data_IF_951131032970
#
_entry.id   IF_951131032970
#
_cell.length_a   1.000
_cell.length_b   1.000
_cell.length_c   1.000
_cell.angle_alpha   90.00
_cell.angle_beta   90.00
_cell.angle_gamma   90.00
#
_symmetry.space_group_name_H-M   'P 1'
#
loop_
_entity.id
_entity.type
_entity.pdbx_description
1 polymer ?
#
# COMPACT_ATOMS: atom_id res chain seq x y z
N UNK A 1 -31.42 -45.70 3.12
CA UNK A 1 -30.74 -45.15 4.35
C UNK A 1 -28.94 -44.75 4.24
N UNK A 2 -28.91 -44.12 3.40
CA UNK A 2 -27.25 -43.50 3.65
C UNK A 2 -26.54 -42.58 4.66
N UNK A 3 -25.73 -43.11 5.92
CA UNK A 3 -25.06 -42.25 6.55
C UNK A 3 -24.62 -41.25 6.15
N UNK A 4 -24.74 -40.02 6.88
CA UNK A 4 -23.75 -39.01 6.44
C UNK A 4 -22.48 -39.05 6.48
N UNK A 5 -21.92 -38.99 5.32
CA UNK A 5 -20.48 -38.68 5.02
C UNK A 5 -19.73 -38.14 6.02
N UNK A 6 -18.66 -38.80 7.06
CA UNK A 6 -18.05 -38.16 8.05
C UNK A 6 -16.84 -38.49 6.67
N UNK A 7 -16.56 -37.29 6.26
CA UNK A 7 -15.35 -37.40 4.95
C UNK A 7 -14.19 -37.66 6.23
N UNK A 8 -13.63 -38.99 5.83
CA UNK A 8 -11.83 -39.61 6.71
C UNK A 8 -10.92 -38.74 6.26
N UNK A 9 -10.68 -37.42 6.85
CA UNK A 9 -9.43 -36.46 6.13
C UNK A 9 -8.87 -37.36 5.98
N UNK A 10 -7.74 -38.74 6.29
CA UNK A 10 -6.88 -39.49 5.89
C UNK A 10 -7.30 -40.19 4.34
N UNK A 11 -8.63 -40.83 4.54
CA UNK A 11 -8.77 -41.18 2.84
C UNK A 11 -8.94 -40.66 2.21
N UNK A 12 -9.59 -39.40 2.27
CA UNK A 12 -9.28 -38.62 0.92
C UNK A 12 -7.86 -37.51 0.53
N UNK A 13 -6.83 -37.52 1.95
CA UNK A 13 -5.49 -37.37 1.16
C UNK A 13 -5.07 -38.51 0.64
N UNK A 14 -5.38 -39.88 0.97
CA UNK A 14 -4.40 -40.85 0.31
C UNK A 14 -4.94 -40.94 -1.40
N UNK A 15 -6.20 -40.80 -1.30
CA UNK A 15 -7.24 -40.72 -3.01
C UNK A 15 -6.76 -40.00 -3.57
N UNK A 16 -6.31 -38.53 -2.65
CA UNK A 16 -6.52 -37.61 -3.59
C UNK A 16 -4.61 -37.08 -4.29
N UNK A 17 -3.44 -37.70 -3.37
CA UNK A 17 -2.20 -38.34 -3.70
C UNK A 17 -2.17 -39.37 -4.53
N UNK A 18 -3.23 -40.33 -4.93
CA UNK A 18 -2.76 -41.19 -5.51
C UNK A 18 -3.02 -40.95 -6.93
N UNK A 19 -4.11 -39.40 -7.35
CA UNK A 19 -4.04 -38.98 -8.23
C UNK A 19 -3.65 -37.70 -8.77
N UNK A 20 -2.89 -37.49 -9.26
CA UNK A 20 -2.44 -35.87 -9.69
C UNK A 20 -3.04 -35.34 -10.65
N UNK A 21 -4.66 -34.74 -9.90
CA UNK A 21 -5.03 -34.34 -11.11
C UNK A 21 -5.35 -32.40 -10.72
N UNK A 22 -4.75 -31.72 -12.21
CA UNK A 22 -5.14 -30.15 -11.76
C UNK A 22 -6.30 -29.81 -10.57
N UNK A 23 -7.61 -30.94 -10.90
CA UNK A 23 -8.79 -30.00 -10.42
C UNK A 23 -8.81 -30.67 -8.75
N UNK A 24 -7.81 -31.41 -8.09
CA UNK A 24 -7.84 -31.63 -6.94
C UNK A 24 -7.89 -30.78 -5.52
N UNK A 25 -6.85 -29.85 -5.50
CA UNK A 25 -7.52 -28.77 -4.78
C UNK A 25 -9.04 -28.37 -4.75
N UNK A 26 -9.29 -27.99 -6.36
CA UNK A 26 -11.01 -27.34 -5.91
C UNK A 26 -11.82 -28.24 -5.50
N UNK A 27 -11.68 -29.87 -5.59
CA UNK A 27 -12.32 -30.79 -5.32
C UNK A 27 -12.47 -31.24 -3.67
N UNK A 28 -11.02 -30.73 -2.90
CA UNK A 28 -10.62 -30.42 -1.62
C UNK A 28 -11.51 -29.60 -0.66
N UNK A 29 -11.46 -28.22 -1.73
CA UNK A 29 -11.68 -27.56 -1.14
C UNK A 29 -13.45 -27.18 -1.34
N UNK A 30 -13.89 -27.91 -2.11
CA UNK A 30 -15.68 -27.80 -2.24
C UNK A 30 -16.29 -28.77 -1.59
N UNK A 31 -15.55 -30.04 -1.06
CA UNK A 31 -15.85 -30.86 0.12
C UNK A 31 -15.75 -30.53 0.90
N UNK A 32 -14.58 -29.75 1.76
CA UNK A 32 -14.27 -29.00 2.87
C UNK A 32 -15.29 -27.81 3.32
N UNK A 33 -15.53 -26.91 2.06
CA UNK A 33 -16.71 -25.76 2.33
C UNK A 33 -18.13 -27.00 2.52
N UNK A 34 -18.61 -27.46 1.95
CA UNK A 34 -19.89 -28.01 1.68
C UNK A 34 -20.21 -28.80 3.26
N UNK A 35 -18.89 -29.09 3.99
CA UNK A 35 -19.03 -30.45 5.35
C UNK A 35 -19.42 -29.13 6.17
N UNK A 36 -18.30 -28.09 6.08
CA UNK A 36 -18.70 -26.71 7.23
C UNK A 36 -19.76 -26.15 6.99
N UNK A 37 -20.56 -25.83 5.84
CA UNK A 37 -21.98 -25.80 5.44
C UNK A 37 -22.82 -26.35 6.14
N UNK A 38 -22.71 -27.67 6.14
CA UNK A 38 -23.73 -28.54 6.83
C UNK A 38 -23.66 -28.91 7.80
N UNK A 39 -22.15 -28.89 8.76
CA UNK A 39 -22.08 -29.08 10.55
C UNK A 39 -22.73 -27.27 11.21
N UNK A 40 -22.09 -25.74 10.37
CA UNK A 40 -22.74 -24.62 11.10
C UNK A 40 -24.29 -24.97 10.77
N UNK A 41 -25.01 -25.45 9.68
CA UNK A 41 -26.91 -24.97 10.21
C UNK A 41 -27.76 -26.37 10.74
N UNK A 42 -26.29 -27.40 10.79
CA UNK A 42 -26.75 -28.44 12.02
C UNK A 42 -26.92 -27.89 13.34
N UNK A 43 -25.76 -26.82 13.66
CA UNK A 43 -25.86 -25.76 14.69
C UNK A 43 -26.82 -25.03 14.90
N UNK A 44 -27.47 -24.62 13.61
CA UNK A 44 -28.40 -23.24 13.47
C UNK A 44 -29.72 -24.39 13.96
N UNK A 45 -29.80 -25.05 13.43
CA UNK A 45 -30.88 -26.09 13.81
C UNK A 45 -31.15 -26.85 14.91
N UNK A 46 -30.27 -26.75 15.53
CA UNK A 46 -30.32 -27.69 17.21
C UNK A 46 -29.87 -29.12 16.72
N UNK A 47 -30.35 -29.39 15.90
CA UNK A 47 -29.65 -31.14 15.85
C UNK A 47 -28.88 -31.51 14.32
N UNK A 48 -28.51 -32.41 13.93
CA UNK A 48 -27.86 -33.61 12.92
C UNK A 48 -28.96 -33.67 12.15
N UNK A 49 -28.71 -33.27 10.70
CA UNK A 49 -29.54 -33.45 9.68
C UNK A 49 -30.06 -34.83 9.84
N UNK A 50 -31.61 -35.12 9.56
CA UNK A 50 -31.76 -36.66 9.64
C UNK A 50 -32.11 -37.23 11.24
N UNK A 51 -31.97 -36.32 12.06
CA UNK A 51 -31.57 -36.91 13.50
C UNK A 51 -32.90 -36.24 14.30
N UNK A 52 -33.70 -37.21 15.09
CA UNK A 52 -34.69 -36.87 15.70
C UNK A 52 -34.52 -35.98 17.29
N UNK A 53 -34.61 -35.18 17.42
CA UNK A 53 -33.99 -34.22 18.75
C UNK A 53 -34.83 -33.47 19.38
N UNK A 54 -35.32 -33.44 20.73
CA UNK A 54 -35.99 -32.22 21.60
C UNK A 54 -35.38 -30.58 21.43
N UNK A 55 -34.52 -30.88 20.86
CA UNK A 55 -33.63 -29.46 21.05
C UNK A 55 -33.99 -28.87 19.52
N UNK A 56 -34.82 -29.20 18.33
CA UNK A 56 -34.57 -28.91 17.43
C UNK A 56 -35.35 -27.47 17.47
N UNK A 57 -34.57 -26.47 16.26
CA UNK A 57 -35.21 -25.78 16.16
C UNK A 57 -35.92 -25.39 14.71
N UNK A 58 -35.00 -25.99 13.60
CA UNK A 58 -35.59 -25.88 12.41
C UNK A 58 -35.37 -26.91 11.50
N UNK A 59 -35.73 -26.94 10.58
CA UNK A 59 -35.90 -28.14 9.82
C UNK A 59 -34.97 -28.05 8.13
N UNK A 60 -33.98 -29.18 7.61
CA UNK A 60 -33.48 -28.27 6.42
C UNK A 60 -34.80 -28.66 5.35
N UNK A 61 -34.25 -28.42 3.97
CA UNK A 61 -35.33 -28.48 3.35
C UNK A 61 -34.30 -28.28 1.70
N UNK A 62 -33.38 -29.33 1.61
CA UNK A 62 -32.51 -29.63 0.67
C UNK A 62 -31.15 -28.32 0.54
N UNK A 63 -30.76 -28.48 -0.38
CA UNK A 63 -29.61 -27.33 -1.03
C UNK A 63 -29.77 -26.10 -1.81
N UNK A 64 -29.40 -25.22 -1.65
CA UNK A 64 -29.19 -23.94 -3.04
C UNK A 64 -28.00 -24.16 -3.46
N UNK A 65 -27.77 -24.65 -4.34
CA UNK A 65 -26.34 -24.08 -5.26
C UNK A 65 -25.97 -22.73 -5.82
N UNK A 66 -24.70 -22.69 -5.46
CA UNK A 66 -24.39 -21.15 -5.81
C UNK A 66 -22.94 -21.30 -6.40
N UNK A 67 -22.48 -20.97 -7.06
CA UNK A 67 -20.79 -20.90 -7.67
C UNK A 67 -20.08 -20.26 -6.87
N UNK A 68 -18.81 -20.47 -6.21
CA UNK A 68 -18.28 -19.57 -5.97
C UNK A 68 -16.92 -19.24 -6.53
N UNK A 69 -16.03 -18.29 -7.03
CA UNK A 69 -15.08 -18.15 -8.22
C UNK A 69 -14.12 -17.87 -6.90
N UNK A 70 -13.11 -18.78 -6.68
CA UNK A 70 -11.76 -19.30 -5.72
C UNK A 70 -10.68 -19.18 -6.38
N UNK A 71 -9.73 -19.19 -5.90
CA UNK A 71 -7.59 -18.86 -6.23
C UNK A 71 -7.86 -20.10 -6.95
N UNK A 72 -8.74 -21.67 -6.13
CA UNK A 72 -8.16 -23.06 -7.00
C UNK A 72 -9.17 -22.93 -7.87
N UNK A 73 -10.25 -21.79 -8.69
CA UNK A 73 -10.92 -22.22 -9.55
C UNK A 73 -12.47 -21.88 -9.38
N UNK A 74 -13.50 -22.15 -10.19
CA UNK A 74 -14.78 -22.09 -9.68
C UNK A 74 -15.57 -23.22 -8.98
N UNK A 75 -15.86 -23.39 -7.58
CA UNK A 75 -16.63 -24.51 -6.61
C UNK A 75 -17.95 -24.37 -6.63
N UNK A 76 -18.83 -25.35 -6.68
CA UNK A 76 -20.39 -25.39 -6.45
C UNK A 76 -20.35 -25.36 -4.79
N UNK A 77 -21.17 -24.29 -4.34
CA UNK A 77 -21.16 -24.47 -2.63
C UNK A 77 -22.67 -24.56 -3.01
N UNK A 78 -23.15 -26.12 -1.37
CA UNK A 78 -24.39 -26.28 -0.95
C UNK A 78 -24.56 -25.44 -0.31
N UNK A 79 -25.05 -24.37 -0.29
CA UNK A 79 -25.64 -23.93 0.92
C UNK A 79 -27.62 -24.51 1.68
N UNK A 80 -26.92 -25.02 2.97
CA UNK A 80 -28.72 -25.59 3.12
C UNK A 80 -29.87 -25.01 3.59
N UNK A 81 -31.07 -25.10 3.26
CA UNK A 81 -31.98 -24.40 3.07
C UNK A 81 -32.60 -24.80 4.32
N UNK A 82 -33.59 -23.88 4.99
CA UNK A 82 -34.29 -24.27 6.46
C UNK A 82 -35.99 -24.23 5.98
N UNK A 83 -36.70 -24.71 6.71
CA UNK A 83 -38.07 -24.87 6.12
C UNK A 83 -38.92 -23.62 6.77
N UNK A 84 -37.98 -22.98 8.08
CA UNK A 84 -38.90 -21.85 8.57
C UNK A 84 -37.47 -21.22 9.04
N UNK A 85 -37.42 -19.98 8.65
CA UNK A 85 -36.22 -19.19 8.83
C UNK A 85 -35.25 -18.86 7.03
N UNK A 86 -33.96 -18.55 7.57
CA UNK A 86 -33.12 -18.06 6.15
C UNK A 86 -31.74 -18.79 7.15
N UNK A 87 -31.37 -19.24 6.61
CA UNK A 87 -29.91 -19.79 6.53
C UNK A 87 -29.23 -18.98 5.48
N UNK A 88 -27.65 -18.49 6.03
CA UNK A 88 -26.68 -17.73 5.24
C UNK A 88 -25.29 -17.71 5.70
N UNK A 89 -24.33 -18.66 5.03
CA UNK A 89 -23.02 -18.50 5.54
C UNK A 89 -22.33 -17.07 5.53
N UNK A 90 -22.58 -16.17 6.54
CA UNK A 90 -21.80 -14.57 6.54
C UNK A 90 -20.40 -14.83 6.59
N UNK A 91 -19.75 -15.96 7.17
CA UNK A 91 -18.29 -16.21 7.63
C UNK A 91 -17.83 -16.74 6.48
N UNK A 92 -18.46 -16.95 5.11
CA UNK A 92 -17.85 -17.84 4.30
C UNK A 92 -18.44 -16.71 2.42
N UNK A 93 -19.39 -16.41 2.49
CA UNK A 93 -20.15 -15.40 1.81
C UNK A 93 -20.24 -14.53 1.86
N UNK A 94 -20.68 -13.54 0.89
CA UNK A 94 -20.98 -11.89 1.04
C UNK A 94 -22.08 -12.27 -0.09
N UNK A 95 -23.37 -11.31 0.74
CA UNK A 95 -24.23 -11.67 -0.08
C UNK A 95 -24.27 -10.39 -1.50
N UNK A 96 -24.73 -11.50 -2.66
CA UNK A 96 -24.52 -10.86 -3.77
C UNK A 96 -23.13 -10.82 -4.45
N UNK A 97 -22.21 -11.08 -3.73
CA UNK A 97 -20.89 -11.37 -4.37
C UNK A 97 -20.70 -13.03 -4.71
N UNK A 98 -19.60 -13.23 -5.95
CA UNK A 98 -19.63 -14.50 -6.23
C UNK A 98 -17.57 -14.94 -6.00
N UNK A 99 -17.30 -14.10 -6.04
CA UNK A 99 -16.06 -14.23 -6.30
C UNK A 99 -15.14 -14.00 -4.72
N UNK A 100 -14.06 -14.91 -4.59
CA UNK A 100 -13.20 -14.84 -2.86
C UNK A 100 -12.81 -13.40 -3.23
N UNK A 101 -12.28 -12.86 -1.96
CA UNK A 101 -11.76 -11.33 -2.09
C UNK A 101 -10.34 -11.79 -2.19
N UNK A 102 -9.34 -12.33 -2.08
CA UNK A 102 -8.00 -12.67 -2.67
C UNK A 102 -8.29 -12.65 -4.23
N UNK A 103 -9.55 -13.37 -5.19
CA UNK A 103 -9.12 -13.00 -6.63
C UNK A 103 -10.04 -11.79 -6.59
N UNK A 104 -10.61 -11.10 -5.87
CA UNK A 104 -10.81 -9.78 -6.36
C UNK A 104 -9.66 -8.87 -6.31
N UNK A 105 -8.71 -8.96 -5.12
CA UNK A 105 -6.99 -8.55 -5.31
C UNK A 105 -6.31 -8.96 -6.56
N UNK A 106 -6.09 -10.22 -6.96
CA UNK A 106 -5.50 -10.44 -8.22
C UNK A 106 -5.85 -9.33 -9.42
N UNK A 107 -7.90 -9.67 -9.77
CA UNK A 107 -8.27 -9.05 -10.37
C UNK A 107 -8.00 -7.35 -10.80
N UNK A 108 -7.58 -6.73 -9.35
CA UNK A 108 -7.31 -5.48 -9.09
C UNK A 108 -6.06 -5.42 -9.61
N UNK A 109 -4.95 -5.85 -9.04
CA UNK A 109 -3.66 -5.68 -9.34
C UNK A 109 -3.64 -6.02 -10.50
N UNK A 110 -4.24 -6.87 -11.93
CA UNK A 110 -3.90 -6.79 -13.58
C UNK A 110 -5.12 -5.62 -13.82
N UNK A 111 -5.82 -5.40 -13.17
CA UNK A 111 -6.57 -4.10 -13.41
C UNK A 111 -5.63 -3.06 -13.47
N UNK A 112 -4.80 -2.85 -12.02
CA UNK A 112 -4.14 -1.76 -12.04
C UNK A 112 -2.79 -1.65 -13.09
N UNK A 113 -2.10 -3.04 -13.14
CA UNK A 113 -0.99 -2.92 -14.53
C UNK A 113 -1.51 -2.87 -15.41
N UNK A 114 -2.56 -2.48 -16.08
CA UNK A 114 -3.38 -2.06 -17.36
C UNK A 114 -3.81 -3.40 -18.10
N UNK A 115 -3.53 -4.92 -17.58
CA UNK A 115 -3.95 -5.94 -18.50
C UNK A 115 -5.38 -5.43 -18.47
N UNK A 116 -5.74 -5.90 -20.06
CA UNK A 116 -7.22 -5.59 -21.03
C UNK A 116 -8.11 -6.46 -19.77
N UNK A 117 -9.08 -6.42 -20.53
CA UNK A 117 -10.31 -6.81 -19.57
C UNK A 117 -10.42 -8.29 -20.53
N UNK A 118 -10.08 -8.67 -21.72
CA UNK A 118 -9.99 -9.73 -22.49
C UNK A 118 -8.63 -10.42 -21.84
N UNK A 119 -7.27 -10.16 -21.55
CA UNK A 119 -6.24 -10.63 -21.24
C UNK A 119 -6.56 -11.13 -19.25
N UNK A 120 -7.36 -10.39 -18.98
CA UNK A 120 -7.97 -10.86 -17.55
C UNK A 120 -8.60 -11.94 -18.00
N UNK A 121 -9.70 -11.77 -18.79
CA UNK A 121 -10.59 -12.95 -18.78
C UNK A 121 -9.84 -14.72 -19.01
N UNK A 122 -8.58 -14.51 -19.96
CA UNK A 122 -7.85 -15.64 -20.75
C UNK A 122 -7.16 -16.11 -19.15
N UNK A 123 -6.63 -14.98 -18.44
CA UNK A 123 -5.76 -15.21 -16.88
C UNK A 123 -6.65 -16.08 -16.08
N UNK A 124 -7.88 -15.45 -15.96
CA UNK A 124 -9.31 -15.98 -14.86
C UNK A 124 -9.36 -17.75 -15.17
N UNK A 125 -9.71 -17.51 -16.48
CA UNK A 125 -9.98 -19.22 -17.50
C UNK A 125 -8.47 -20.20 -17.06
N UNK A 126 -7.29 -19.68 -16.93
CA UNK A 126 -6.22 -20.88 -16.79
C UNK A 126 -6.53 -20.64 -15.33
N UNK A 127 -6.82 -20.41 -14.49
CA UNK A 127 -6.76 -20.42 -12.70
C UNK A 127 -8.26 -21.13 -12.69
N UNK A 128 -8.82 -22.08 -14.05
CA UNK A 128 -10.29 -22.94 -13.59
C UNK A 128 -11.55 -22.21 -13.18
N UNK A 129 -11.35 -20.41 -13.57
CA UNK A 129 -12.66 -20.22 -13.31
C UNK A 129 -13.38 -19.82 -14.99
N UNK A 130 -14.72 -20.20 -14.86
CA UNK A 130 -15.51 -20.45 -16.40
C UNK A 130 -15.45 -18.89 -17.09
N UNK A 131 -15.84 -17.80 -16.57
CA UNK A 131 -15.15 -16.72 -17.06
C UNK A 131 -15.78 -15.08 -15.91
N UNK A 132 -15.24 -14.25 -16.17
CA UNK A 132 -15.35 -12.97 -15.66
C UNK A 132 -16.37 -12.07 -16.28
N UNK A 133 -17.48 -11.83 -16.39
CA UNK A 133 -18.25 -10.61 -17.06
C UNK A 133 -17.83 -9.40 -16.86
N UNK A 134 -18.05 -8.59 -18.17
CA UNK A 134 -17.21 -7.46 -18.37
C UNK A 134 -17.90 -6.35 -16.93
N UNK A 135 -18.86 -6.84 -16.34
CA UNK A 135 -20.06 -6.55 -15.25
C UNK A 135 -19.24 -6.64 -14.26
N UNK A 136 -18.51 -7.75 -13.97
CA UNK A 136 -17.86 -8.76 -12.53
C UNK A 136 -16.56 -7.47 -12.54
N UNK A 137 -15.75 -7.36 -13.80
CA UNK A 137 -14.28 -6.55 -13.37
C UNK A 137 -14.88 -5.20 -13.48
N UNK A 138 -15.75 -4.70 -14.12
CA UNK A 138 -16.23 -3.47 -13.55
C UNK A 138 -16.45 -3.07 -12.08
N UNK A 139 -17.06 -4.00 -11.68
CA UNK A 139 -17.98 -3.78 -9.95
C UNK A 139 -16.30 -4.15 -9.19
N UNK A 140 -15.34 -5.10 -9.26
CA UNK A 140 -14.40 -5.46 -8.62
C UNK A 140 -13.30 -4.03 -8.90
N UNK A 141 -13.25 -3.06 -10.41
CA UNK A 141 -12.37 -1.34 -9.91
C UNK A 141 -13.05 -1.10 -9.43
N UNK A 142 -15.02 -1.17 -9.47
CA UNK A 142 -15.78 0.05 -8.83
C UNK A 142 -15.14 -0.19 -6.83
N UNK A 143 -14.93 -1.67 -6.40
CA UNK A 143 -14.62 -1.65 -4.91
C UNK A 143 -13.62 -1.44 -4.82
N UNK A 144 -12.41 -1.28 -5.94
CA UNK A 144 -10.94 -0.56 -4.94
C UNK A 144 -11.02 0.92 -5.33
N UNK A 145 -11.61 1.44 -6.17
CA UNK A 145 -11.70 2.39 -6.63
C UNK A 145 -12.24 3.47 -4.79
N UNK A 146 -13.48 2.89 -4.66
CA UNK A 146 -14.29 2.95 -2.97
C UNK A 146 -13.01 2.77 -1.75
N UNK A 147 -12.33 1.73 -1.84
CA UNK A 147 -11.11 1.65 -1.03
C UNK A 147 -10.41 2.74 -0.94
N UNK A 148 -9.85 2.95 -2.39
CA UNK A 148 -8.79 4.20 -2.77
C UNK A 148 -9.03 5.87 -1.89
N UNK A 149 -10.44 5.51 -2.29
CA UNK A 149 -11.15 6.97 -1.96
C UNK A 149 -11.66 7.00 -0.06
N UNK A 150 -12.19 6.01 0.08
CA UNK A 150 -11.80 5.65 1.76
C UNK A 150 -10.33 5.92 2.61
N UNK A 151 -9.44 5.56 1.67
CA UNK A 151 -7.65 5.94 2.33
C UNK A 151 -7.63 7.42 1.73
N UNK A 152 -7.48 8.35 1.01
CA UNK A 152 -7.47 9.56 0.91
C UNK A 152 -8.14 10.35 1.24
N UNK A 153 -9.58 9.67 2.33
CA UNK A 153 -10.65 10.99 2.84
C UNK A 153 -10.32 10.31 4.29
N UNK A 154 -9.46 9.60 4.89
CA UNK A 154 -9.34 8.94 5.81
C UNK A 154 -9.30 10.37 6.69
N UNK A 155 -9.91 10.39 8.47
CA UNK A 155 -8.98 11.10 8.77
C UNK A 155 -7.69 11.09 9.74
N UNK A 156 -6.91 11.34 9.71
CA UNK A 156 -5.90 11.23 10.44
C UNK A 156 -5.21 12.20 11.84
N UNK A 157 -6.29 12.62 12.48
CA UNK A 157 -6.32 13.42 13.67
C UNK A 157 -6.14 12.26 14.72
N UNK A 158 -6.92 11.05 14.92
CA UNK A 158 -6.80 10.16 15.66
C UNK A 158 -5.39 9.05 15.96
N UNK A 159 -5.01 9.26 14.58
CA UNK A 159 -3.32 8.70 14.33
C UNK A 159 -2.47 9.15 14.89
N UNK A 160 -2.78 10.73 15.18
CA UNK A 160 -1.37 11.77 15.36
C UNK A 160 -1.14 11.81 16.74
N UNK A 161 -0.20 12.44 17.11
CA UNK A 161 0.66 13.49 16.23
C UNK A 161 1.88 13.35 15.54
N UNK A 162 1.65 13.57 14.36
CA UNK A 162 2.82 13.14 13.50
C UNK A 162 4.22 14.25 13.14
N UNK A 163 5.07 13.58 13.71
CA UNK A 163 6.28 14.30 14.52
C UNK A 163 7.35 14.87 13.39
N UNK A 164 7.46 13.58 12.60
CA UNK A 164 8.09 13.38 11.40
C UNK A 164 7.53 13.28 9.94
N UNK A 165 7.27 14.23 8.94
CA UNK A 165 6.78 13.91 7.59
C UNK A 165 7.99 13.89 6.27
N UNK A 166 7.78 13.06 5.55
CA UNK A 166 8.74 12.85 4.67
C UNK A 166 7.59 12.56 3.14
N UNK A 167 8.03 14.08 2.53
CA UNK A 167 7.32 14.51 1.22
C UNK A 167 8.23 14.09 0.18
N UNK A 168 7.43 13.58 -1.22
CA UNK A 168 8.14 12.85 -2.15
C UNK A 168 7.29 13.08 -3.70
N UNK A 169 7.65 13.49 -4.88
CA UNK A 169 7.02 13.34 -5.97
C UNK A 169 7.81 12.47 -6.93
N UNK A 170 6.60 11.81 -7.62
CA UNK A 170 7.12 10.59 -8.56
C UNK A 170 6.20 10.73 -10.02
N UNK A 171 7.29 11.04 -10.82
CA UNK A 171 6.77 11.19 -11.81
C UNK A 171 6.99 10.06 -12.88
N UNK A 172 5.74 9.53 -13.64
CA UNK A 172 5.58 8.69 -14.42
C UNK A 172 4.74 8.85 -15.84
N UNK A 173 4.60 7.81 -16.82
CA UNK A 173 4.08 8.42 -17.79
C UNK A 173 2.88 7.14 -17.66
N UNK A 174 1.52 7.84 -17.64
CA UNK A 174 0.60 7.05 -17.97
C UNK A 174 -0.33 7.39 -19.07
N UNK A 175 -1.73 6.31 -19.90
CA UNK A 175 -2.07 6.39 -20.96
C UNK A 175 -2.98 7.01 -20.49
N UNK A 176 -3.97 8.01 -20.72
CA UNK A 176 -5.14 8.34 -20.39
C UNK A 176 -5.41 9.15 -22.23
N UNK A 177 -7.15 9.18 -22.21
CA UNK A 177 -7.81 9.42 -23.35
C UNK A 177 -7.17 8.83 -24.70
N UNK A 178 -6.69 7.71 -24.32
CA UNK A 178 -5.37 7.15 -25.30
C UNK A 178 -3.89 7.27 -26.14
N UNK A 179 -3.53 8.77 -25.26
CA UNK A 179 -2.10 9.46 -25.37
C UNK A 179 -1.48 8.87 -24.08
N UNK A 180 -0.19 9.28 -24.03
CA UNK A 180 0.57 8.71 -23.02
C UNK A 180 0.77 10.40 -22.93
N UNK A 181 0.69 10.34 -21.35
CA UNK A 181 0.97 12.16 -20.48
C UNK A 181 1.69 11.77 -19.03
N UNK A 182 1.91 12.63 -19.29
CA UNK A 182 3.32 12.49 -17.29
C UNK A 182 2.05 12.77 -16.13
N UNK A 183 2.01 11.41 -15.87
CA UNK A 183 1.47 12.19 -14.26
C UNK A 183 2.21 12.26 -12.96
N UNK A 184 2.18 12.69 -11.89
CA UNK A 184 3.00 13.30 -10.79
C UNK A 184 2.50 12.62 -9.73
N UNK A 185 2.77 11.39 -9.04
CA UNK A 185 1.84 11.12 -7.90
C UNK A 185 3.09 11.95 -6.31
N UNK A 186 2.09 12.76 -5.94
CA UNK A 186 2.82 13.25 -4.37
C UNK A 186 1.97 12.55 -3.50
N UNK A 187 3.13 11.76 -2.52
CA UNK A 187 3.06 11.04 -1.85
C UNK A 187 3.63 11.97 -0.25
N UNK A 188 3.08 11.46 0.71
CA UNK A 188 3.37 12.07 2.18
C UNK A 188 3.35 10.86 2.78
N UNK A 189 4.45 10.53 3.51
CA UNK A 189 4.78 9.40 4.99
C UNK A 189 5.03 10.37 6.24
N UNK A 190 4.20 10.25 6.85
CA UNK A 190 4.45 10.13 8.66
C UNK A 190 5.04 9.20 9.86
N UNK A 191 5.14 9.93 10.75
CA UNK A 191 5.87 9.31 11.56
C UNK A 191 5.60 9.59 13.48
N UNK A 192 4.05 8.86 13.35
CA UNK A 192 3.92 9.12 14.65
C UNK A 192 4.42 9.25 15.82
N UNK A 193 4.10 9.84 16.85
CA UNK A 193 4.70 10.17 18.48
C UNK A 193 5.59 8.75 19.12
N UNK A 194 4.37 7.64 18.44
CA UNK A 194 4.57 6.06 18.51
C UNK A 194 6.02 5.29 17.92
N UNK A 195 6.46 6.24 16.72
CA UNK A 195 7.62 5.37 16.01
C UNK A 195 7.22 5.16 14.95
N UNK A 196 5.40 5.03 14.90
CA UNK A 196 4.71 4.04 13.66
C UNK A 196 4.52 5.10 12.47
N UNK A 197 5.08 4.66 11.65
CA UNK A 197 5.12 5.07 9.61
C UNK A 197 3.62 4.74 9.01
N UNK A 198 3.82 5.85 8.54
CA UNK A 198 2.06 5.39 7.53
C UNK A 198 2.49 6.75 6.54
N UNK A 199 1.50 5.71 5.51
CA UNK A 199 1.37 7.03 4.03
C UNK A 199 0.40 7.95 4.85
N UNK A 200 0.11 9.20 4.58
CA UNK A 200 -0.73 10.29 5.18
C UNK A 200 -2.02 10.86 3.95
N UNK A 201 -1.40 10.66 2.88
CA UNK A 201 -1.88 11.00 1.20
C UNK A 201 -0.97 10.86 0.29
N UNK A 202 -1.82 10.87 -0.54
CA UNK A 202 -1.71 10.47 -2.06
C UNK A 202 -2.45 11.59 -3.00
N UNK A 203 -1.45 12.03 -3.84
CA UNK A 203 -2.54 12.69 -4.74
C UNK A 203 -1.62 12.50 -6.18
N UNK A 204 -2.33 12.68 -7.37
CA UNK A 204 -2.26 12.44 -8.68
C UNK A 204 -2.23 13.94 -9.53
N UNK A 205 -1.34 14.32 -9.97
CA UNK A 205 -1.88 15.44 -10.80
C UNK A 205 -0.93 15.57 -12.15
N UNK A 206 -1.47 16.21 -12.84
CA UNK A 206 -0.70 16.52 -14.63
C UNK A 206 0.77 16.85 -14.56
N UNK A 207 1.24 18.00 -13.41
CA UNK A 207 2.46 18.86 -13.03
C UNK A 207 2.83 18.68 -11.57
N UNK A 208 4.48 18.83 -11.34
CA UNK A 208 4.67 18.89 -10.18
C UNK A 208 4.62 20.60 -9.82
N UNK A 209 3.69 21.34 -9.33
CA UNK A 209 3.36 22.60 -9.01
C UNK A 209 3.16 23.24 -7.73
N UNK A 210 3.38 24.23 -7.44
CA UNK A 210 3.49 25.07 -6.07
C UNK A 210 2.07 24.89 -5.32
N UNK A 211 1.34 25.49 -6.45
CA UNK A 211 -0.15 24.79 -5.96
C UNK A 211 -0.56 23.49 -5.67
N UNK A 212 -0.43 22.67 -6.83
CA UNK A 212 -0.93 21.51 -6.53
C UNK A 212 0.18 20.79 -5.10
N UNK A 213 0.87 20.95 -4.58
CA UNK A 213 1.40 20.96 -3.54
C UNK A 213 0.96 21.50 -1.94
N UNK A 214 0.39 22.95 -2.42
CA UNK A 214 -0.26 23.58 -1.43
C UNK A 214 -1.87 22.76 -1.30
N UNK A 215 -2.10 22.62 -2.36
CA UNK A 215 -3.62 22.10 -2.36
C UNK A 215 -3.62 20.69 -1.83
N UNK A 216 -2.37 19.96 -1.52
CA UNK A 216 -1.97 18.40 -1.06
C UNK A 216 -1.90 18.37 0.21
N UNK A 217 -1.15 19.43 0.87
CA UNK A 217 -0.89 19.77 2.17
C UNK A 217 -2.07 20.70 3.34
N UNK A 218 -2.58 21.48 2.31
CA UNK A 218 -3.70 21.62 2.82
C UNK A 218 -4.93 20.65 3.00
N UNK A 219 -5.29 19.28 2.48
CA UNK A 219 -5.74 18.27 2.23
C UNK A 219 -5.42 17.94 3.60
N UNK A 220 -4.43 17.37 3.91
CA UNK A 220 -3.68 16.61 4.91
C UNK A 220 -4.12 17.34 6.18
N UNK A 221 -3.87 18.92 6.31
CA UNK A 221 -4.11 19.70 7.23
C UNK A 221 -5.49 19.83 8.03
N UNK A 222 -6.25 19.68 7.06
CA UNK A 222 -7.78 19.76 7.36
C UNK A 222 -8.70 17.95 7.67
N UNK A 223 -7.67 16.93 7.01
CA UNK A 223 -8.10 15.66 7.48
C UNK A 223 -7.48 15.69 9.11
N UNK A 224 -7.20 16.41 9.01
CA UNK A 224 -6.20 16.58 10.80
C UNK A 224 -4.70 16.28 11.55
N UNK A 225 -4.25 16.31 10.12
CA UNK A 225 -2.91 16.47 10.27
C UNK A 225 -2.77 17.61 11.43
N UNK A 226 -1.39 17.39 12.64
CA UNK A 226 -1.03 18.03 13.32
C UNK A 226 0.39 17.12 14.24
N UNK A 227 0.96 18.23 15.02
CA UNK A 227 2.24 18.28 15.51
C UNK A 227 3.55 17.64 14.80
N UNK A 228 3.44 18.41 13.38
CA UNK A 228 4.65 18.05 12.40
C UNK A 228 5.82 18.94 12.89
N UNK A 229 7.18 18.46 13.50
CA UNK A 229 8.08 19.17 13.93
C UNK A 229 9.20 19.73 12.48
N UNK A 230 9.29 18.30 12.03
CA UNK A 230 10.07 18.48 10.94
C UNK A 230 9.47 18.03 9.47
N UNK A 231 9.56 18.43 8.44
CA UNK A 231 9.52 17.78 7.02
C UNK A 231 11.20 17.41 6.04
N UNK A 232 10.60 16.51 5.87
CA UNK A 232 12.25 16.21 5.04
C UNK A 232 11.57 15.77 3.67
N UNK A 233 12.02 16.77 2.38
CA UNK A 233 11.78 16.65 0.82
C UNK A 233 12.76 16.82 0.19
N UNK A 234 12.91 17.22 -0.94
CA UNK A 234 13.74 17.85 -1.85
C UNK A 234 13.43 19.27 -2.12
N UNK A 235 14.27 20.21 -2.80
CA UNK A 235 14.29 21.11 -2.90
C UNK A 235 13.49 21.74 -3.95
N UNK A 236 12.47 21.25 -4.69
CA UNK A 236 11.14 22.00 -5.06
C UNK A 236 10.45 22.97 -4.25
N UNK A 237 10.80 24.16 -5.02
CA UNK A 237 10.55 25.71 -4.91
C UNK A 237 9.30 25.43 -4.28
N UNK A 238 8.33 25.00 -4.72
CA UNK A 238 6.54 24.85 -5.30
C UNK A 238 6.28 24.44 -3.82
N UNK A 239 6.88 22.83 -3.73
CA UNK A 239 6.99 22.00 -2.28
C UNK A 239 7.66 22.54 -1.18
N UNK A 240 8.56 23.34 -0.93
CA UNK A 240 8.87 24.16 0.13
C UNK A 240 8.20 25.22 1.00
N UNK A 241 7.94 26.02 -0.20
CA UNK A 241 6.79 26.81 -0.16
C UNK A 241 5.46 26.76 0.61
N UNK A 242 4.75 25.56 0.05
CA UNK A 242 3.80 24.35 0.51
C UNK A 242 3.71 24.35 2.06
N UNK A 243 5.05 23.68 2.45
CA UNK A 243 5.00 23.26 3.99
C UNK A 243 5.21 24.20 4.67
N UNK A 244 6.06 26.01 4.58
CA UNK A 244 5.95 26.49 4.74
C UNK A 244 4.18 27.46 5.33
N UNK A 245 3.87 27.01 4.18
CA UNK A 245 1.92 27.94 4.35
C UNK A 245 1.51 27.22 5.01
N UNK A 246 1.31 25.66 4.93
CA UNK A 246 0.71 25.36 5.51
C UNK A 246 0.72 24.26 6.87
N UNK A 247 2.01 24.28 7.27
CA UNK A 247 2.90 23.53 8.50
C UNK A 247 3.59 24.13 9.72
N UNK A 248 2.86 25.51 9.97
CA UNK A 248 3.45 26.52 10.42
C UNK A 248 4.18 25.91 12.10
N UNK A 249 5.94 26.08 12.03
CA UNK A 249 6.64 25.56 13.26
C UNK A 249 7.05 24.58 12.73
N UNK A 250 6.88 24.07 11.42
CA UNK A 250 7.44 22.98 10.91
C UNK A 250 9.15 23.36 10.64
N UNK A 251 10.28 22.79 10.68
CA UNK A 251 11.83 22.52 10.17
C UNK A 251 11.11 22.41 8.93
N UNK A 252 11.97 22.40 7.90
CA UNK A 252 12.57 22.13 6.74
C UNK A 252 13.91 21.05 6.56
N UNK A 253 14.33 20.02 6.15
CA UNK A 253 14.81 19.36 5.96
C UNK A 253 14.87 19.01 4.35
N UNK A 254 16.14 19.80 4.06
CA UNK A 254 16.29 19.15 2.06
C UNK A 254 16.94 17.84 2.14
N UNK A 255 16.32 16.89 1.47
CA UNK A 255 17.09 15.21 1.96
C UNK A 255 18.39 15.34 1.26
N UNK A 256 19.16 14.55 1.93
CA UNK A 256 20.56 14.31 2.17
C UNK A 256 21.00 13.65 0.86
N UNK A 257 19.87 12.81 0.53
CA UNK A 257 20.75 11.89 -0.67
C UNK A 257 20.24 12.88 -2.33
N UNK A 258 19.38 13.63 -2.35
CA UNK A 258 19.20 14.49 -3.48
C UNK A 258 20.30 15.62 -3.55
N UNK A 259 20.39 16.64 -1.96
CA UNK A 259 21.24 17.26 -2.27
C UNK A 259 22.90 16.99 -2.85
N UNK A 260 23.32 15.84 -2.25
CA UNK A 260 24.27 14.92 -2.70
C UNK A 260 24.44 15.00 -3.95
N UNK A 261 23.05 14.65 -4.76
CA UNK A 261 23.24 14.74 -6.47
C UNK A 261 23.23 15.75 -6.80
N UNK A 262 22.81 17.10 -6.16
CA UNK A 262 22.48 18.15 -6.74
C UNK A 262 24.22 19.13 -6.52
N UNK A 263 24.73 18.67 -5.50
CA UNK A 263 26.25 19.05 -5.04
C UNK A 263 27.00 18.83 -5.83
N UNK A 264 26.71 17.05 -6.53
CA UNK A 264 28.37 16.93 -7.41
C UNK A 264 27.76 17.11 -9.10
N UNK A 265 26.48 17.65 -8.88
CA UNK A 265 26.85 18.18 -10.39
C UNK A 265 26.87 19.73 -10.66
N UNK A 266 27.08 20.50 -9.85
CA UNK A 266 28.30 21.96 -9.66
C UNK A 266 29.38 21.32 -9.37
N UNK A 267 29.96 20.40 -8.88
CA UNK A 267 31.54 19.85 -8.38
C UNK A 267 31.92 19.43 -10.05
N UNK A 268 33.25 19.48 -10.13
CA UNK A 268 34.20 18.77 -11.33
C UNK A 268 34.80 17.43 -10.78
N UNK A 269 34.28 16.66 -11.65
CA UNK A 269 33.99 14.91 -11.96
C UNK A 269 35.51 14.86 -11.03
N UNK A 270 36.60 15.35 -11.61
CA UNK A 270 37.77 14.74 -11.19
C UNK A 270 38.13 15.02 -9.20
N UNK A 271 36.77 16.01 -8.75
CA UNK A 271 36.75 16.53 -7.15
C UNK A 271 35.40 15.68 -6.77
N UNK A 272 35.07 14.75 -7.65
CA UNK A 272 34.05 13.62 -6.66
C UNK A 272 34.36 12.85 -5.92
N UNK A 273 35.57 12.25 -5.33
CA UNK A 273 35.42 11.88 -4.38
C UNK A 273 35.90 12.00 -3.25
N UNK A 274 36.44 13.46 -3.47
CA UNK A 274 37.17 14.17 -2.22
C UNK A 274 35.73 14.72 -1.68
N UNK A 275 35.03 15.37 -2.61
CA UNK A 275 34.10 16.37 -1.85
C UNK A 275 32.60 15.54 -1.05
N UNK A 276 32.70 14.28 -1.79
CA UNK A 276 31.46 13.02 -1.52
C UNK A 276 32.04 13.18 -0.32
N UNK A 277 33.34 12.44 -0.24
CA UNK A 277 33.93 11.89 1.22
C UNK A 277 33.97 12.94 2.34
N UNK A 278 33.60 14.22 2.11
CA UNK A 278 33.69 15.17 2.78
C UNK A 278 32.34 15.52 3.74
N UNK A 279 31.81 15.62 2.51
CA UNK A 279 29.68 15.84 2.61
C UNK A 279 29.54 14.62 3.78
N UNK A 280 30.11 13.33 3.50
CA UNK A 280 29.92 12.50 4.30
C UNK A 280 29.99 12.55 5.69
N UNK A 281 31.73 12.60 5.74
CA UNK A 281 32.45 13.12 7.03
C UNK A 281 31.45 14.22 8.20
N UNK A 282 30.68 15.27 7.22
CA UNK A 282 29.35 15.86 8.25
C UNK A 282 28.24 14.78 8.66
N UNK A 283 27.97 14.09 7.68
CA UNK A 283 26.78 13.31 9.19
C UNK A 283 27.31 12.80 10.12
N UNK A 284 28.64 12.02 9.67
CA UNK A 284 29.03 11.06 10.48
C UNK A 284 29.89 11.40 11.99
N UNK A 285 29.48 12.84 12.37
CA UNK A 285 29.82 13.13 13.53
C UNK A 285 28.85 13.36 14.84
N UNK A 286 29.05 12.75 16.02
CA UNK A 286 28.77 12.49 17.01
C UNK A 286 27.30 13.47 17.31
N UNK A 287 27.88 14.56 17.54
CA UNK A 287 26.69 15.45 17.69
C UNK A 287 26.29 16.57 17.00
N UNK A 288 25.53 17.69 17.34
CA UNK A 288 24.92 18.90 16.35
C UNK A 288 26.36 19.94 16.05
N UNK A 289 26.84 20.23 17.29
CA UNK A 289 28.43 21.35 17.27
C UNK A 289 29.41 20.46 16.13
N UNK A 290 29.46 19.39 16.52
CA UNK A 290 30.60 18.42 15.52
C UNK A 290 29.82 18.82 13.65
N UNK A 291 28.90 18.57 13.60
CA UNK A 291 28.36 18.37 12.46
C UNK A 291 28.58 19.35 11.64
N UNK A 292 28.24 20.99 12.78
CA UNK A 292 28.34 22.13 12.18
C UNK A 292 30.30 22.95 12.40
N UNK A 293 30.66 22.03 12.89
CA UNK A 293 32.49 22.12 12.97
C UNK A 293 32.81 21.35 11.20
N UNK A 294 32.45 20.21 11.21
CA UNK A 294 32.53 19.66 10.05
C UNK A 294 32.36 20.37 8.97
N UNK A 295 31.04 20.85 8.76
CA UNK A 295 30.73 21.62 7.73
C UNK A 295 31.73 22.79 7.44
N UNK A 296 31.79 23.50 8.03
CA UNK A 296 32.96 24.96 8.41
C UNK A 296 34.37 23.87 7.67
N UNK A 297 34.83 23.09 8.15
CA UNK A 297 35.86 22.35 7.20
C UNK A 297 35.72 22.09 5.70
N UNK A 298 34.49 21.68 5.15
CA UNK A 298 34.10 20.90 4.15
C UNK A 298 34.08 22.28 3.27
N UNK A 299 33.43 23.46 3.74
CA UNK A 299 33.58 25.04 3.32
C UNK A 299 34.84 25.71 2.99
N UNK A 300 36.19 25.41 4.37
CA UNK A 300 37.19 26.05 3.74
C UNK A 300 38.14 24.80 2.95
N UNK A 301 37.99 23.58 3.12
CA UNK A 301 38.44 22.90 1.83
C UNK A 301 38.04 23.48 0.56
N UNK A 302 37.19 23.58 0.21
CA UNK A 302 36.84 23.77 -1.09
C UNK A 302 36.40 25.17 -1.75
N UNK A 303 36.51 26.77 -0.58
CA UNK A 303 36.50 27.80 -1.28
C UNK A 303 37.13 28.65 -2.06
N UNK A 304 38.70 28.00 -2.26
CA UNK A 304 39.76 28.83 -3.13
C UNK A 304 39.54 28.06 -4.19
N UNK A 305 39.12 27.18 -4.31
CA UNK A 305 39.30 26.06 -5.37
C UNK A 305 37.88 25.87 -6.46
N UNK A 306 37.11 25.65 -5.60
CA UNK A 306 35.41 25.51 -5.94
C UNK A 306 34.53 26.61 -5.98
N UNK A 307 34.54 27.38 -6.15
CA UNK A 307 33.57 28.91 -5.62
C UNK A 307 32.28 28.62 -5.91
N UNK A 308 31.69 27.55 -7.09
CA UNK A 308 30.20 27.42 -7.49
C UNK A 308 29.82 26.47 -6.70
N UNK A 309 30.89 25.21 -5.84
CA UNK A 309 30.58 24.25 -4.41
C UNK A 309 30.10 24.91 -3.32
N UNK A 310 31.13 25.97 -3.25
CA UNK A 310 31.21 27.30 -1.95
C UNK A 310 29.86 27.41 -1.34
N UNK A 311 29.15 28.16 -3.34
CA UNK A 311 28.23 28.83 -3.17
C UNK A 311 27.41 28.05 -2.91
N UNK A 312 27.01 26.37 -3.25
CA UNK A 312 25.99 25.63 -3.24
C UNK A 312 25.78 25.00 -1.84
N UNK A 313 27.33 24.76 -1.02
CA UNK A 313 26.79 24.55 -0.03
C UNK A 313 26.43 25.70 1.13
N UNK A 314 27.07 26.54 0.93
CA UNK A 314 26.60 27.79 2.06
C UNK A 314 25.15 27.92 1.80
N UNK A 315 24.48 28.27 0.69
CA UNK A 315 23.51 28.45 0.23
C UNK A 315 22.22 27.26 0.64
N UNK A 316 22.64 26.34 1.07
CA UNK A 316 22.27 24.62 1.57
C UNK A 316 22.42 24.79 3.14
N UNK A 317 22.93 25.45 3.77
CA UNK A 317 24.15 24.93 5.00
C UNK A 317 22.55 25.01 5.77
N UNK A 318 21.54 25.74 5.86
CA UNK A 318 20.46 25.78 7.42
C UNK A 318 19.72 24.47 6.81
N UNK A 319 19.40 24.18 5.45
CA UNK A 319 18.75 23.45 5.08
C UNK A 319 18.88 21.65 5.37
N UNK A 320 20.01 21.67 4.87
CA UNK A 320 20.61 20.31 4.74
C UNK A 320 21.22 19.65 6.43
N UNK A 321 21.51 20.36 7.49
CA UNK A 321 21.65 20.67 8.56
C UNK A 321 20.58 20.79 9.73
N UNK A 322 19.79 20.93 8.85
CA UNK A 322 18.23 20.89 10.09
C UNK A 322 17.78 19.80 10.95
N UNK A 323 18.34 18.55 10.56
CA UNK A 323 18.15 17.45 11.37
C UNK A 323 18.74 17.38 12.88
N UNK A 324 19.89 18.62 12.86
CA UNK A 324 20.80 18.46 14.31
C UNK A 324 19.91 18.92 15.30
N UNK A 325 19.37 19.66 15.18
CA UNK A 325 17.94 20.07 15.69
C UNK A 325 17.33 19.07 17.12
N UNK A 326 17.03 17.71 16.07
CA UNK A 326 16.51 16.90 16.61
C UNK A 326 17.20 15.68 17.51
N UNK A 327 16.83 14.82 18.29
CA UNK A 327 17.88 13.55 19.55
C UNK A 327 18.91 13.02 17.93
N UNK A 328 20.09 12.17 18.14
CA UNK A 328 20.62 11.22 17.70
C UNK A 328 20.51 10.35 17.01
N UNK A 329 18.95 9.71 17.65
CA UNK A 329 18.94 8.86 17.49
C UNK A 329 18.13 8.48 16.29
N UNK A 330 17.16 9.32 15.94
CA UNK A 330 16.87 9.62 15.30
C UNK A 330 17.11 10.22 13.50
N UNK A 331 18.17 10.59 13.50
CA UNK A 331 19.01 11.55 12.46
C UNK A 331 18.99 10.72 11.18
N UNK A 332 19.61 9.21 11.35
CA UNK A 332 19.39 8.26 10.09
C UNK A 332 18.02 8.22 9.88
N UNK A 333 16.81 8.20 10.29
CA UNK A 333 15.97 8.14 9.81
C UNK A 333 15.03 9.54 9.00
N UNK A 334 15.86 11.00 9.34
CA UNK A 334 14.69 12.04 8.99
C UNK A 334 15.96 12.72 8.16
N UNK A 335 16.75 12.78 7.74
CA UNK A 335 17.92 13.47 6.79
C UNK A 335 17.48 13.11 5.26
N UNK A 336 16.85 11.50 5.15
CA UNK A 336 16.75 11.52 3.70
C UNK A 336 15.10 10.86 3.55
N UNK A 337 14.44 10.82 2.51
CA UNK A 337 13.14 10.81 2.16
C UNK A 337 13.76 8.95 1.25
N UNK A 338 14.93 8.00 2.18
CA UNK A 338 14.91 6.52 1.45
C UNK A 338 13.52 5.64 2.05
N UNK A 339 12.52 6.26 2.61
CA UNK A 339 11.73 5.25 2.94
C UNK A 339 10.70 5.33 2.21
N UNK A 340 10.29 7.44 1.34
CA UNK A 340 9.73 7.09 0.13
C UNK A 340 10.17 7.26 -1.12
N UNK A 341 11.54 6.46 -1.23
CA UNK A 341 12.21 5.94 -2.51
C UNK A 341 12.03 4.42 -2.50
N UNK A 342 12.18 3.82 -1.68
CA UNK A 342 11.82 2.47 -1.53
C UNK A 342 9.94 2.11 -2.15
N UNK A 343 9.13 3.02 -1.43
CA UNK A 343 7.52 3.07 -2.07
C UNK A 343 7.94 3.22 -3.69
N UNK A 344 8.67 4.35 -3.82
CA UNK A 344 8.84 5.33 -5.26
C UNK A 344 9.33 3.81 -6.24
N UNK A 345 10.45 3.12 -5.84
CA UNK A 345 11.01 2.12 -7.08
C UNK A 345 9.80 0.75 -6.66
N UNK A 346 9.00 0.50 -5.82
CA UNK A 346 8.20 -0.55 -5.76
C UNK A 346 6.54 -0.05 -6.98
N UNK A 347 6.20 1.13 -6.75
CA UNK A 347 5.17 1.87 -7.24
C UNK A 347 5.82 0.97 -9.09
N UNK A 348 7.15 2.02 -9.63
CA UNK A 348 7.57 2.33 -10.53
C UNK A 348 7.99 0.71 -11.39
N UNK A 349 7.96 -0.44 -10.26
CA UNK A 349 7.96 -1.84 -10.81
C UNK A 349 6.86 -2.36 -11.04
N UNK A 350 5.71 -1.98 -10.74
CA UNK A 350 4.65 -2.40 -10.72
C UNK A 350 3.62 -1.73 -11.76
N UNK A 351 4.16 -0.69 -12.05
CA UNK A 351 3.23 0.59 -13.49
C UNK A 351 4.29 0.37 -14.25
#
# INVERSE_FOLDING_TARGET
>A
MTAPHIVDPERLLREAIGEASPDLLRHLLQTVINALLSADADAVCGAEYGTASDTRTAQRNGYRHRPLDTRAGTIDVAIPKLRAGTYFPEWLLERRKRAESALITVVADCYLAGVSTRRMDKLVRQLGIDSLSKSQVSRMAAELDEHIDAFRHRPLGDAGPFVFLAADALTMKVREGGRVINAVAMVATGVNADGRREVLGLRVATTESGAAWNEFFADLVARGLHGVRLVTSDSHRGLVEAIAANLPGAVWQRCRTHYAANLMAVTPKAMWPAVKAMLHSVYDQPDGPAVHAQFDRLLDYVQDRLPAVTAHLDAAREDILAFTGFPKDVWTQIWSNNPAERLNREIRRRT
#
